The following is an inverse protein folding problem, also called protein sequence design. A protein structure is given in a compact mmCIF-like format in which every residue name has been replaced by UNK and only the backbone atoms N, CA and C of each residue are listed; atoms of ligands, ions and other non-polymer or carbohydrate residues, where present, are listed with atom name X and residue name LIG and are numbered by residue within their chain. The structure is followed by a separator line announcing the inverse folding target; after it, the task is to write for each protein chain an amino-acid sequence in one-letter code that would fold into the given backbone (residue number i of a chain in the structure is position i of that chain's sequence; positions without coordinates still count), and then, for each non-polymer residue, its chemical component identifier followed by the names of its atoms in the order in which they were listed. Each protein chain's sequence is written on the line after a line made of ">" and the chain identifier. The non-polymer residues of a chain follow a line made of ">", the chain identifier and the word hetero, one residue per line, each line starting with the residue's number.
data_IF_063541943390
#
_entry.id   IF_063541943390
#
_cell.length_a   1.000
_cell.length_b   1.000
_cell.length_c   1.000
_cell.angle_alpha   90.00
_cell.angle_beta   90.00
_cell.angle_gamma   90.00
#
_symmetry.space_group_name_H-M   'P 1'
#
loop_
_entity.id
_entity.type
_entity.pdbx_description
1 polymer ?
#
# COMPACT_ATOMS: atom_id res chain seq x y z
N UNK A 1 22.24 4.91 -55.62
CA UNK A 1 20.96 5.03 -55.40
C UNK A 1 20.35 3.36 -54.55
N UNK A 2 21.12 2.31 -54.80
CA UNK A 2 20.12 0.58 -54.77
C UNK A 2 20.47 1.13 -53.39
N UNK A 3 21.39 0.93 -52.09
CA UNK A 3 21.42 0.50 -51.47
C UNK A 3 20.67 1.54 -50.42
N UNK A 4 20.28 2.92 -50.53
CA UNK A 4 19.00 3.62 -49.98
C UNK A 4 17.63 3.23 -49.88
N UNK A 5 17.47 2.16 -50.39
CA UNK A 5 16.29 1.78 -50.60
C UNK A 5 16.76 0.23 -49.82
N UNK A 6 17.52 0.12 -49.44
CA UNK A 6 17.66 -1.44 -48.27
C UNK A 6 17.50 -1.12 -47.02
N UNK A 7 17.74 0.08 -46.89
CA UNK A 7 18.00 0.28 -45.23
C UNK A 7 16.38 0.86 -44.99
N UNK A 8 16.13 1.51 -45.96
CA UNK A 8 14.61 1.84 -45.19
C UNK A 8 13.62 0.97 -45.54
N UNK A 9 13.91 -0.51 -46.43
CA UNK A 9 13.00 -1.83 -46.43
C UNK A 9 13.63 -2.71 -45.01
N UNK A 10 14.72 -2.40 -44.19
CA UNK A 10 15.07 -2.94 -43.11
C UNK A 10 14.21 -2.48 -41.91
N UNK A 11 13.94 -1.09 -42.05
CA UNK A 11 13.60 -0.29 -41.09
C UNK A 11 11.84 -0.79 -40.59
N UNK A 12 11.66 -0.34 -41.96
CA UNK A 12 10.02 -0.69 -42.09
C UNK A 12 10.06 -2.50 -41.79
N UNK A 13 10.65 -3.75 -42.27
CA UNK A 13 10.40 -4.84 -41.89
C UNK A 13 10.72 -4.61 -40.33
N UNK A 14 11.19 -4.12 -39.26
CA UNK A 14 11.54 -4.30 -38.02
C UNK A 14 10.19 -3.29 -37.43
N UNK A 15 9.59 -2.76 -38.02
CA UNK A 15 8.54 -2.19 -37.74
C UNK A 15 7.59 -2.93 -37.87
N UNK A 16 7.35 -3.55 -38.72
CA UNK A 16 6.05 -4.58 -39.32
C UNK A 16 6.08 -5.82 -37.82
N UNK A 17 7.69 -6.54 -37.43
CA UNK A 17 7.86 -7.12 -36.45
C UNK A 17 7.38 -6.65 -35.04
N UNK A 18 7.95 -5.41 -35.18
CA UNK A 18 7.49 -4.60 -34.00
C UNK A 18 5.49 -4.38 -33.59
N UNK A 19 4.79 -4.20 -34.75
CA UNK A 19 3.69 -4.73 -34.76
C UNK A 19 3.13 -5.97 -34.46
N UNK A 20 3.65 -7.26 -34.93
CA UNK A 20 3.47 -8.32 -35.34
C UNK A 20 3.27 -8.65 -34.02
N UNK A 21 4.53 -8.62 -33.23
CA UNK A 21 4.64 -8.74 -31.80
C UNK A 21 3.60 -8.36 -30.94
N UNK A 22 3.47 -7.22 -31.08
CA UNK A 22 2.18 -6.66 -29.94
C UNK A 22 1.14 -7.08 -30.19
N UNK A 23 1.03 -7.57 -31.55
CA UNK A 23 -0.42 -8.41 -31.71
C UNK A 23 -0.79 -9.41 -31.18
N UNK A 24 0.40 -10.40 -31.20
CA UNK A 24 0.37 -11.76 -30.79
C UNK A 24 0.38 -11.32 -28.71
N UNK A 25 1.09 -10.57 -28.37
CA UNK A 25 0.74 -10.15 -27.23
C UNK A 25 -0.92 -10.11 -26.80
N UNK A 26 -1.22 -9.25 -27.68
CA UNK A 26 -2.48 -8.80 -27.51
C UNK A 26 -3.44 -10.47 -27.35
N UNK A 27 -3.23 -11.45 -28.63
CA UNK A 27 -3.63 -12.61 -28.72
C UNK A 27 -3.76 -13.62 -27.93
N UNK A 28 -2.62 -13.77 -26.68
CA UNK A 28 -2.20 -14.36 -25.86
C UNK A 28 -2.52 -13.79 -24.73
N UNK A 29 -3.48 -12.76 -24.20
CA UNK A 29 -4.72 -12.74 -23.21
C UNK A 29 -5.47 -13.99 -23.22
N UNK A 30 -5.12 -14.63 -22.22
CA UNK A 30 -6.02 -16.12 -22.27
C UNK A 30 -7.45 -15.13 -21.91
N UNK A 31 -8.43 -15.86 -22.74
CA UNK A 31 -9.67 -15.69 -21.78
C UNK A 31 -9.97 -15.74 -20.87
N UNK A 32 -9.72 -14.84 -20.03
CA UNK A 32 -9.73 -14.80 -18.54
C UNK A 32 -11.23 -15.52 -18.19
N UNK A 33 -11.33 -16.81 -17.56
CA UNK A 33 -12.50 -17.10 -17.51
C UNK A 33 -12.88 -16.40 -16.10
N UNK A 34 -14.24 -15.64 -16.48
CA UNK A 34 -14.43 -15.13 -15.67
C UNK A 34 -16.16 -15.43 -15.64
N UNK A 35 -16.86 -16.42 -14.95
CA UNK A 35 -18.22 -16.76 -14.69
C UNK A 35 -19.21 -16.22 -14.19
N UNK A 36 -18.91 -15.28 -12.97
CA UNK A 36 -19.88 -14.76 -12.45
C UNK A 36 -19.76 -13.29 -12.72
N UNK A 37 -18.95 -12.67 -13.48
CA UNK A 37 -18.50 -11.23 -14.13
C UNK A 37 -18.17 -10.39 -13.21
N UNK A 38 -17.42 -10.67 -12.25
CA UNK A 38 -17.17 -9.96 -10.95
C UNK A 38 -15.85 -9.26 -11.28
N UNK A 39 -15.28 -9.41 -12.31
CA UNK A 39 -13.85 -9.38 -12.87
C UNK A 39 -12.58 -9.70 -12.96
N UNK A 40 -12.82 -11.04 -11.90
CA UNK A 40 -11.65 -11.98 -11.59
C UNK A 40 -11.54 -13.15 -12.17
N UNK A 41 -10.31 -13.83 -12.30
CA UNK A 41 -10.76 -14.85 -12.80
C UNK A 41 -10.68 -16.39 -12.19
N UNK A 42 -11.39 -17.19 -12.77
CA UNK A 42 -12.11 -18.32 -11.74
C UNK A 42 -11.14 -18.79 -10.81
N UNK A 43 -9.91 -18.89 -12.02
CA UNK A 43 -8.73 -19.83 -11.20
C UNK A 43 -7.99 -19.40 -10.32
N UNK A 44 -8.18 -17.71 -10.38
CA UNK A 44 -7.47 -16.99 -9.37
C UNK A 44 -8.23 -16.99 -8.08
N UNK A 45 -9.34 -16.67 -8.52
CA UNK A 45 -10.63 -17.23 -6.98
C UNK A 45 -10.18 -18.84 -6.34
N UNK A 46 -11.00 -19.62 -7.50
CA UNK A 46 -10.11 -20.75 -6.71
C UNK A 46 -9.07 -21.37 -5.68
N UNK A 47 -8.16 -21.02 -6.46
CA UNK A 47 -6.57 -20.85 -5.22
C UNK A 47 -6.79 -20.27 -4.27
N UNK A 48 -7.48 -19.36 -4.15
CA UNK A 48 -7.62 -18.34 -3.20
C UNK A 48 -9.08 -18.35 -2.50
N UNK A 49 -10.19 -19.01 -2.68
CA UNK A 49 -11.36 -19.37 -1.62
C UNK A 49 -11.13 -20.13 -0.33
N UNK A 50 -11.77 -20.08 0.10
CA UNK A 50 -11.82 -20.15 1.50
C UNK A 50 -12.95 -21.19 2.18
N UNK A 51 -13.25 -21.91 3.34
CA UNK A 51 -13.88 -22.24 4.11
C UNK A 51 -14.30 -21.66 5.17
N UNK A 52 -14.87 -20.96 5.24
CA UNK A 52 -15.74 -20.20 6.70
C UNK A 52 -16.59 -21.14 7.47
N UNK A 53 -16.34 -20.99 9.07
CA UNK A 53 -16.83 -21.56 9.99
C UNK A 53 -17.42 -20.06 10.91
N UNK A 54 -18.14 -19.88 11.13
CA UNK A 54 -18.88 -18.88 12.48
C UNK A 54 -19.93 -19.81 13.34
N UNK A 55 -18.97 -19.52 14.42
CA UNK A 55 -19.84 -19.64 16.00
C UNK A 55 -19.85 -18.61 16.69
N UNK A 56 -21.37 -18.43 17.31
CA UNK A 56 -21.59 -17.52 18.09
C UNK A 56 -22.11 -18.08 19.63
N UNK A 57 -21.21 -17.04 20.57
CA UNK A 57 -21.74 -17.69 22.24
C UNK A 57 -22.59 -16.54 22.94
N UNK A 58 -23.19 -17.53 23.45
CA UNK A 58 -23.95 -16.19 24.52
C UNK A 58 -24.41 -14.78 23.87
N UNK A 59 -24.34 -15.16 22.71
CA UNK A 59 -25.12 -13.80 22.21
C UNK A 59 -24.09 -12.88 22.06
N UNK A 60 -23.04 -12.49 22.82
CA UNK A 60 -22.59 -11.65 23.21
C UNK A 60 -20.84 -11.48 22.05
N UNK A 61 -20.83 -13.13 21.97
CA UNK A 61 -19.75 -12.81 21.42
C UNK A 61 -20.11 -13.86 19.83
N UNK A 62 -19.23 -13.48 18.63
CA UNK A 62 -18.73 -14.52 17.23
C UNK A 62 -17.36 -14.78 17.27
N UNK A 63 -17.02 -15.91 16.80
CA UNK A 63 -16.13 -16.20 16.04
C UNK A 63 -15.84 -16.63 14.97
N UNK A 64 -15.19 -16.11 13.93
CA UNK A 64 -15.35 -16.54 12.71
C UNK A 64 -13.72 -17.21 12.40
N UNK A 65 -13.37 -18.39 11.89
CA UNK A 65 -12.58 -18.83 11.39
C UNK A 65 -12.29 -19.10 9.53
N UNK A 66 -12.19 -18.47 8.79
CA UNK A 66 -11.81 -18.48 7.60
C UNK A 66 -10.45 -19.16 7.25
N UNK A 67 -10.66 -20.51 6.54
CA UNK A 67 -9.49 -20.90 6.15
C UNK A 67 -9.04 -21.19 4.96
N UNK A 68 -8.09 -21.36 4.26
CA UNK A 68 -8.08 -21.31 2.66
C UNK A 68 -8.00 -23.02 2.22
N UNK A 69 -8.63 -22.88 1.11
CA UNK A 69 -9.66 -24.24 0.82
C UNK A 69 -7.52 -24.90 -0.07
N UNK A 70 -7.06 -24.27 -0.53
CA UNK A 70 -5.97 -24.62 -2.13
C UNK A 70 -4.55 -25.33 -1.03
N UNK A 71 -5.03 -26.69 -1.33
CA UNK A 71 -3.14 -27.62 -1.09
C UNK A 71 -2.02 -26.72 -1.17
N UNK A 72 -2.27 -25.93 -1.95
CA UNK A 72 -0.66 -25.20 -2.21
C UNK A 72 -0.26 -24.17 -1.15
N UNK A 73 -0.88 -23.98 -0.42
CA UNK A 73 -0.77 -22.86 1.19
C UNK A 73 -2.12 -23.02 1.98
N UNK A 74 -1.80 -23.18 2.86
CA UNK A 74 -2.87 -23.34 3.89
C UNK A 74 -2.46 -22.52 5.06
N UNK A 75 -3.54 -21.18 5.20
CA UNK A 75 -3.28 -20.45 6.20
C UNK A 75 -4.47 -20.38 6.62
N UNK A 76 -4.84 -19.47 8.36
CA UNK A 76 -5.70 -19.23 8.74
C UNK A 76 -6.16 -17.95 9.33
N UNK A 77 -7.23 -17.38 8.68
CA UNK A 77 -8.01 -16.06 9.46
C UNK A 77 -8.58 -16.26 10.75
N UNK A 78 -9.18 -16.06 11.66
CA UNK A 78 -9.35 -15.68 13.08
C UNK A 78 -9.81 -14.62 13.33
N UNK A 79 -11.23 -13.79 13.22
CA UNK A 79 -11.85 -13.04 13.74
C UNK A 79 -12.70 -13.18 14.31
N UNK A 80 -12.30 -12.58 15.75
CA UNK A 80 -13.02 -12.91 17.10
C UNK A 80 -14.07 -11.39 17.07
N UNK A 81 -15.14 -11.59 17.63
CA UNK A 81 -15.89 -10.31 17.84
C UNK A 81 -16.13 -10.46 19.31
N UNK A 82 -16.18 -9.37 20.00
CA UNK A 82 -16.72 -9.41 21.37
C UNK A 82 -17.58 -7.84 22.15
N UNK A 83 -18.67 -8.25 22.46
CA UNK A 83 -19.70 -7.07 22.64
C UNK A 83 -19.72 -6.51 24.11
N UNK A 84 -19.10 -5.44 24.54
CA UNK A 84 -18.96 -5.36 26.02
C UNK A 84 -19.44 -3.78 26.39
N UNK A 85 -19.39 -3.32 27.34
CA UNK A 85 -19.57 -2.22 27.72
C UNK A 85 -18.60 -1.25 27.46
N UNK A 86 -17.42 -1.40 26.58
CA UNK A 86 -16.65 -1.05 25.75
C UNK A 86 -17.04 -0.80 24.21
N UNK A 87 -17.76 -1.52 23.97
CA UNK A 87 -18.22 -1.51 22.03
C UNK A 87 -18.47 -2.27 21.38
N UNK A 88 -17.99 -2.45 20.52
CA UNK A 88 -18.05 -3.95 19.77
C UNK A 88 -16.28 -3.78 19.22
N UNK A 89 -15.63 -4.95 19.58
CA UNK A 89 -14.27 -5.51 19.50
C UNK A 89 -14.00 -5.82 18.69
N UNK A 90 -13.86 -5.84 17.65
CA UNK A 90 -12.98 -6.79 16.66
C UNK A 90 -11.81 -6.99 16.33
N UNK A 91 -11.10 -8.21 16.53
CA UNK A 91 -10.13 -9.19 16.65
C UNK A 91 -9.29 -9.75 15.72
N UNK A 92 -8.57 -8.99 14.62
CA UNK A 92 -7.55 -9.83 13.67
C UNK A 92 -6.67 -10.34 13.78
N UNK A 93 -6.70 -12.42 13.71
CA UNK A 93 -5.93 -12.54 13.38
C UNK A 93 -5.11 -13.97 12.38
N UNK A 94 -4.20 -13.95 12.27
CA UNK A 94 -3.53 -14.63 11.46
C UNK A 94 -2.60 -16.19 11.94
N UNK A 95 -2.77 -16.76 11.23
CA UNK A 95 -1.29 -17.87 11.15
C UNK A 95 -1.52 -18.33 9.53
N UNK A 96 0.10 -18.60 9.65
CA UNK A 96 0.30 -18.56 8.25
C UNK A 96 0.66 -19.87 7.80
N UNK A 97 0.16 -21.27 8.68
CA UNK A 97 0.13 -22.42 8.34
C UNK A 97 -0.75 -22.86 10.10
N UNK A 98 -1.45 -24.39 9.76
CA UNK A 98 -2.24 -24.67 10.82
C UNK A 98 -1.14 -24.62 11.84
N UNK A 99 -0.49 -24.83 12.12
CA UNK A 99 0.70 -26.08 12.74
C UNK A 99 1.24 -24.12 14.00
N UNK A 100 1.25 -23.04 12.83
CA UNK A 100 1.92 -22.18 13.76
C UNK A 100 1.13 -21.23 14.35
N UNK A 101 2.05 -20.26 15.68
CA UNK A 101 1.55 -19.96 16.40
C UNK A 101 0.62 -18.55 15.71
N UNK A 102 -0.51 -18.35 16.48
CA UNK A 102 -1.72 -17.14 16.49
C UNK A 102 -0.71 -15.60 16.54
N UNK A 103 -0.95 -14.90 15.36
CA UNK A 103 -0.21 -13.65 15.77
C UNK A 103 -1.79 -12.88 15.57
N UNK A 104 -2.09 -11.76 16.77
CA UNK A 104 -3.10 -10.66 16.42
C UNK A 104 -2.29 -9.71 15.25
N UNK A 105 -3.13 -9.44 14.44
CA UNK A 105 -2.34 -8.07 13.68
C UNK A 105 -2.76 -6.99 13.80
N UNK A 106 -4.07 -6.94 14.55
CA UNK A 106 -4.86 -5.72 14.46
C UNK A 106 -6.32 -6.07 15.33
N UNK A 107 -6.68 -5.33 16.21
CA UNK A 107 -8.04 -5.10 17.06
C UNK A 107 -8.28 -3.71 16.63
N UNK A 108 -9.87 -3.42 16.36
CA UNK A 108 -10.46 -2.50 16.39
C UNK A 108 -12.05 -2.70 17.32
N UNK A 109 -12.30 -1.25 17.93
CA UNK A 109 -13.08 -0.78 19.10
C UNK A 109 -14.20 0.56 18.65
N UNK A 110 -15.52 -0.06 18.31
CA UNK A 110 -16.10 1.35 18.07
C UNK A 110 -16.65 1.35 19.40
N UNK A 111 -16.40 2.46 20.02
CA UNK A 111 -16.35 2.66 21.95
C UNK A 111 -17.71 3.52 21.41
N UNK A 112 -17.99 4.77 21.18
CA UNK A 112 -18.66 5.80 21.72
C UNK A 112 -19.06 6.44 20.51
N UNK A 113 -20.36 7.44 19.99
CA UNK A 113 -20.31 8.56 19.50
C UNK A 113 -20.28 9.48 20.23
N UNK A 114 -19.85 10.63 19.65
CA UNK A 114 -19.42 12.01 19.96
C UNK A 114 -20.20 13.28 19.46
N UNK A 115 -21.50 13.65 19.76
CA UNK A 115 -22.01 14.70 19.78
C UNK A 115 -20.85 15.79 19.70
N UNK A 116 -20.61 16.85 18.64
CA UNK A 116 -19.77 18.22 19.50
C UNK A 116 -20.03 19.38 18.17
N UNK A 117 -20.08 20.28 18.96
CA UNK A 117 -19.82 21.76 18.01
C UNK A 117 -18.58 21.60 17.63
N UNK A 118 -18.12 21.66 16.31
CA UNK A 118 -16.67 22.74 15.71
C UNK A 118 -16.39 23.94 15.92
N UNK A 119 -15.50 24.20 16.76
CA UNK A 119 -15.10 25.23 17.15
C UNK A 119 -14.24 25.92 15.96
N UNK A 120 -13.36 25.70 15.62
CA UNK A 120 -12.39 25.82 14.76
C UNK A 120 -12.59 25.79 13.38
N UNK A 121 -13.82 24.94 12.62
CA UNK A 121 -14.19 24.73 11.57
C UNK A 121 -13.23 23.93 10.76
N UNK A 122 -12.49 22.78 11.18
CA UNK A 122 -11.87 21.71 10.48
C UNK A 122 -12.46 20.73 10.05
N UNK A 123 -13.71 20.65 10.81
CA UNK A 123 -14.91 19.29 10.51
C UNK A 123 -14.20 17.91 10.97
N UNK A 124 -13.04 18.39 12.03
CA UNK A 124 -12.57 16.94 12.89
C UNK A 124 -12.50 17.37 14.13
N UNK A 125 -13.16 16.48 14.76
CA UNK A 125 -12.95 16.29 16.54
C UNK A 125 -11.49 16.31 16.82
N UNK A 126 -11.90 17.25 18.10
CA UNK A 126 -10.46 17.60 18.67
C UNK A 126 -10.78 17.92 20.41
N UNK A 127 -10.80 17.18 21.18
CA UNK A 127 -11.20 17.38 22.61
C UNK A 127 -10.94 18.47 23.38
N UNK A 128 -9.90 19.22 22.68
CA UNK A 128 -8.92 20.52 23.40
C UNK A 128 -9.46 21.03 22.99
N UNK A 129 -10.29 21.49 21.83
CA UNK A 129 -10.75 22.57 21.18
C UNK A 129 -12.04 22.66 20.79
N UNK A 130 -12.95 21.59 20.69
CA UNK A 130 -14.34 21.77 20.20
C UNK A 130 -15.45 21.21 21.32
N UNK A 131 -16.16 21.89 21.08
CA UNK A 131 -17.56 21.44 22.73
C UNK A 131 -17.83 20.25 22.11
N UNK A 132 -17.93 19.24 23.20
CA UNK A 132 -18.71 18.22 23.66
C UNK A 132 -19.90 18.31 24.18
N UNK A 133 -21.20 18.16 23.78
CA UNK A 133 -22.66 18.57 23.27
C UNK A 133 -22.98 17.12 24.30
N UNK A 134 -22.55 15.66 23.91
CA UNK A 134 -23.37 14.45 24.28
C UNK A 134 -22.40 13.19 24.59
N UNK A 135 -22.36 12.30 25.10
CA UNK A 135 -21.91 11.20 24.31
C UNK A 135 -22.41 9.75 24.23
N UNK A 136 -23.08 9.37 23.50
CA UNK A 136 -23.43 8.07 23.46
C UNK A 136 -22.82 6.54 23.31
N UNK A 137 -22.81 6.35 24.12
CA UNK A 137 -21.87 5.19 24.79
C UNK A 137 -22.13 3.61 23.61
N UNK A 138 -21.91 3.03 23.12
CA UNK A 138 -22.21 1.91 22.48
C UNK A 138 -21.63 0.63 23.27
N UNK A 139 -22.89 0.17 23.99
CA UNK A 139 -22.56 -0.45 24.94
C UNK A 139 -23.83 -1.25 24.93
N UNK A 140 -24.88 -1.62 24.85
CA UNK A 140 -25.77 -2.61 24.96
C UNK A 140 -26.42 -2.89 23.57
N UNK A 141 -26.70 -4.48 23.12
CA UNK A 141 -26.70 -4.92 22.00
C UNK A 141 -27.84 -5.76 22.23
N UNK A 142 -28.95 -6.00 20.91
CA UNK A 142 -29.31 -7.08 20.71
C UNK A 142 -28.57 -8.48 20.38
N UNK A 143 -29.13 -9.55 20.37
CA UNK A 143 -28.38 -10.61 20.12
C UNK A 143 -27.52 -10.75 18.37
N UNK A 144 -26.68 -11.34 18.25
CA UNK A 144 -25.54 -11.17 17.02
C UNK A 144 -26.92 -12.04 16.01
N UNK A 145 -27.29 -11.11 15.04
CA UNK A 145 -28.09 -12.31 13.67
C UNK A 145 -26.74 -12.59 12.74
N UNK A 146 -26.78 -13.78 12.73
CA UNK A 146 -25.96 -14.30 11.35
C UNK A 146 -26.88 -15.14 10.09
N UNK A 147 -26.49 -14.79 8.80
CA UNK A 147 -26.89 -15.00 7.95
C UNK A 147 -25.72 -15.45 6.86
N UNK A 148 -26.22 -16.79 6.00
CA UNK A 148 -25.92 -16.23 4.88
C UNK A 148 -26.71 -16.62 3.39
N UNK A 149 -25.78 -16.27 2.34
CA UNK A 149 -26.67 -15.69 1.05
C UNK A 149 -26.21 -17.26 0.16
N UNK A 150 -26.74 -17.74 0.06
CA UNK A 150 -26.73 -19.19 -0.43
C UNK A 150 -25.92 -18.81 -2.09
N UNK A 151 -26.65 -17.52 -2.82
CA UNK A 151 -25.71 -17.55 -3.91
C UNK A 151 -24.56 -17.29 -4.08
N UNK A 152 -24.21 -16.39 -3.40
CA UNK A 152 -22.63 -15.92 -3.28
C UNK A 152 -21.58 -16.43 -2.42
N UNK A 153 -22.36 -17.38 -1.50
CA UNK A 153 -21.48 -17.82 0.04
C UNK A 153 -21.23 -16.61 0.63
N UNK A 154 -22.06 -15.36 1.03
CA UNK A 154 -21.01 -14.23 1.50
C UNK A 154 -21.96 -14.16 2.78
N UNK A 155 -21.00 -14.22 3.86
CA UNK A 155 -21.80 -14.42 5.05
C UNK A 155 -21.66 -13.10 5.59
N UNK A 156 -23.12 -12.75 6.25
CA UNK A 156 -23.36 -11.50 7.09
C UNK A 156 -23.77 -11.71 7.92
N UNK A 157 -23.35 -10.92 9.60
CA UNK A 157 -23.06 -10.61 10.67
C UNK A 157 -24.06 -9.23 10.53
N UNK A 158 -25.21 -9.13 11.54
CA UNK A 158 -25.67 -7.91 12.01
C UNK A 158 -25.36 -8.17 13.20
N UNK A 159 -24.75 -6.79 13.89
CA UNK A 159 -24.96 -6.09 15.73
C UNK A 159 -25.28 -5.20 16.01
N UNK A 160 -26.27 -4.58 16.28
CA UNK A 160 -27.39 -4.01 16.78
C UNK A 160 -27.52 -3.17 18.18
N UNK A 161 -27.36 -1.56 18.59
CA UNK A 161 -27.81 -1.58 19.86
C UNK A 161 -28.97 -1.69 20.15
N UNK A 162 -29.89 -2.09 21.07
CA UNK A 162 -30.98 -2.10 21.96
C UNK A 162 -32.02 -0.99 21.04
N UNK A 163 -31.70 0.23 21.09
CA UNK A 163 -31.75 1.25 20.26
C UNK A 163 -32.18 1.73 18.80
N UNK A 164 -31.05 0.72 18.20
CA UNK A 164 -30.79 0.85 16.82
C UNK A 164 -30.25 1.98 16.56
N UNK A 165 -29.86 2.67 16.97
CA UNK A 165 -28.95 3.95 16.78
C UNK A 165 -27.34 3.75 16.15
N UNK A 166 -27.02 2.97 16.52
CA UNK A 166 -25.50 2.25 15.99
C UNK A 166 -25.96 0.21 15.79
N UNK A 167 -25.40 0.70 14.05
CA UNK A 167 -25.74 -1.15 13.83
C UNK A 167 -24.66 -1.33 13.18
N UNK A 168 -23.74 -2.30 13.06
CA UNK A 168 -22.78 -2.86 12.28
C UNK A 168 -23.04 -4.14 11.42
N UNK A 169 -22.96 -3.79 10.36
CA UNK A 169 -23.28 -5.03 9.47
C UNK A 169 -21.60 -5.50 9.01
N UNK A 170 -21.30 -6.70 9.30
CA UNK A 170 -19.98 -7.72 8.68
C UNK A 170 -20.19 -8.03 7.58
N UNK A 171 -19.55 -8.36 6.54
CA UNK A 171 -19.27 -9.37 5.43
C UNK A 171 -17.91 -9.96 5.12
N UNK A 172 -18.30 -11.15 5.00
CA UNK A 172 -17.25 -12.10 4.78
C UNK A 172 -17.43 -13.34 3.68
N UNK A 173 -16.53 -12.83 2.71
CA UNK A 173 -16.56 -13.97 1.42
C UNK A 173 -15.98 -15.04 1.32
N UNK A 174 -16.23 -16.03 0.87
CA UNK A 174 -15.59 -17.14 0.39
C UNK A 174 -14.56 -17.20 -0.60
N UNK A 175 -14.72 -16.35 -1.79
CA UNK A 175 -14.23 -15.94 -2.51
C UNK A 175 -14.37 -14.43 -2.99
N UNK A 176 -14.22 -13.90 -4.18
CA UNK A 176 -14.07 -12.83 -4.56
C UNK A 176 -15.60 -12.36 -4.88
N UNK A 177 -16.41 -11.33 -4.60
CA UNK A 177 -17.45 -11.17 -4.58
C UNK A 177 -17.97 -9.54 -4.53
N UNK A 178 -18.72 -9.15 -5.73
CA UNK A 178 -18.94 -7.85 -5.96
C UNK A 178 -20.72 -7.27 -4.54
N UNK A 179 -20.32 -6.49 -3.94
CA UNK A 179 -21.11 -6.29 -3.11
C UNK A 179 -21.39 -4.58 -3.03
N UNK A 180 -22.33 -4.42 -3.23
CA UNK A 180 -22.91 -2.89 -3.70
C UNK A 180 -21.69 -2.26 -4.81
N UNK A 181 -21.18 -2.93 -5.73
CA UNK A 181 -20.09 -2.29 -6.85
C UNK A 181 -19.07 -2.05 -5.85
N UNK A 182 -18.95 -2.95 -5.25
CA UNK A 182 -17.56 -2.58 -4.34
C UNK A 182 -16.90 -4.58 -4.32
N UNK A 183 -15.51 -4.70 -4.42
CA UNK A 183 -15.01 -6.30 -4.59
C UNK A 183 -14.71 -6.15 -3.61
N UNK A 184 -15.53 -7.63 -2.42
CA UNK A 184 -14.77 -7.72 -1.29
C UNK A 184 -13.69 -9.02 -1.62
N UNK A 185 -12.97 -9.18 -1.09
CA UNK A 185 -11.85 -10.04 -1.15
C UNK A 185 -11.71 -11.20 0.31
N UNK A 186 -10.98 -12.51 -0.19
CA UNK A 186 -11.49 -13.58 0.95
C UNK A 186 -11.08 -13.21 2.20
N UNK A 187 -9.88 -12.09 1.75
CA UNK A 187 -8.74 -12.09 2.99
C UNK A 187 -9.09 -10.58 3.88
N UNK A 188 -10.16 -10.31 3.79
CA UNK A 188 -10.45 -8.91 4.45
C UNK A 188 -12.19 -9.00 5.11
N UNK A 189 -12.50 -8.45 5.85
CA UNK A 189 -13.69 -8.21 6.32
C UNK A 189 -14.31 -6.86 6.45
N UNK A 190 -15.81 -6.66 5.46
CA UNK A 190 -16.30 -4.94 5.10
C UNK A 190 -17.14 -5.24 6.05
N UNK A 191 -17.20 -4.14 6.68
CA UNK A 191 -17.74 -3.52 7.87
C UNK A 191 -18.42 -2.37 7.33
N UNK A 192 -20.14 -2.78 7.27
CA UNK A 192 -20.90 -1.14 6.98
C UNK A 192 -21.52 -0.57 8.55
N UNK A 193 -21.06 0.28 8.71
CA UNK A 193 -21.11 1.06 9.63
C UNK A 193 -22.83 2.19 9.08
N UNK A 194 -24.17 1.86 10.26
CA UNK A 194 -24.98 2.87 10.28
C UNK A 194 -25.36 3.05 11.31
N UNK A 195 -25.53 4.85 11.08
CA UNK A 195 -26.09 4.90 12.46
C UNK A 195 -27.38 5.88 11.80
N UNK A 196 -28.25 5.70 12.81
CA UNK A 196 -29.94 5.77 12.13
C UNK A 196 -30.52 6.74 13.59
N UNK A 197 -31.16 7.34 13.26
CA UNK A 197 -32.14 7.80 14.54
C UNK A 197 -31.34 8.83 15.46
N UNK A 198 -29.87 9.03 15.92
CA UNK A 198 -29.23 9.78 16.41
C UNK A 198 -30.13 11.20 16.88
N UNK A 199 -30.36 11.40 18.01
CA UNK A 199 -31.17 12.80 18.67
C UNK A 199 -30.11 13.67 18.99
N UNK A 200 -29.87 14.84 17.70
CA UNK A 200 -28.77 15.59 18.44
C UNK A 200 -30.00 16.46 19.44
N UNK A 201 -28.61 17.51 19.77
CA UNK A 201 -28.91 18.05 21.00
C UNK A 201 -28.93 19.26 20.68
N UNK A 202 -27.75 19.84 19.48
CA UNK A 202 -27.72 20.77 19.15
C UNK A 202 -28.30 20.58 17.35
N UNK A 203 -28.47 21.70 16.93
CA UNK A 203 -29.12 21.94 14.98
C UNK A 203 -27.83 22.13 14.46
N UNK A 204 -26.51 22.28 15.09
CA UNK A 204 -25.18 22.78 14.65
C UNK A 204 -24.19 21.66 14.28
N UNK A 205 -24.61 20.44 15.58
CA UNK A 205 -23.60 19.77 15.45
C UNK A 205 -23.28 18.77 14.91
N UNK A 206 -22.03 18.15 14.97
CA UNK A 206 -21.53 16.95 14.28
C UNK A 206 -21.42 15.87 15.23
N UNK A 207 -21.13 14.69 14.25
CA UNK A 207 -20.68 13.19 15.16
C UNK A 207 -19.61 12.97 15.01
N UNK A 208 -18.80 12.59 15.82
CA UNK A 208 -17.33 11.85 16.16
C UNK A 208 -17.34 10.74 16.21
N UNK A 209 -17.00 9.29 15.54
CA UNK A 209 -17.19 7.81 15.90
C UNK A 209 -15.69 7.39 16.36
N UNK A 210 -15.76 7.76 18.07
CA UNK A 210 -14.45 7.28 18.37
C UNK A 210 -14.19 5.58 18.52
N UNK A 211 -13.43 5.75 17.36
CA UNK A 211 -12.72 4.05 17.09
C UNK A 211 -11.25 3.78 17.80
N UNK A 212 -10.99 2.79 18.85
CA UNK A 212 -9.71 2.31 19.23
C UNK A 212 -9.04 1.66 18.28
N UNK A 213 -8.25 1.29 18.00
CA UNK A 213 -6.92 0.41 17.60
C UNK A 213 -5.92 0.26 18.40
N UNK A 214 -5.79 -1.32 18.29
CA UNK A 214 -4.69 -1.78 19.26
C UNK A 214 -4.06 -2.84 18.05
N UNK A 215 -2.71 -2.54 18.23
CA UNK A 215 -1.45 -3.64 17.47
C UNK A 215 -0.14 -3.53 17.96
N UNK A 216 0.50 -4.60 18.32
CA UNK A 216 1.66 -4.57 18.79
C UNK A 216 2.85 -3.89 17.85
N UNK A 217 2.28 -3.85 16.55
CA UNK A 217 3.42 -2.74 15.40
C UNK A 217 2.53 -1.52 15.30
N UNK A 218 3.15 -0.25 14.99
CA UNK A 218 2.73 0.95 14.66
C UNK A 218 2.18 1.04 13.14
N UNK A 219 1.13 1.72 13.58
CA UNK A 219 -0.16 1.90 12.71
C UNK A 219 1.20 3.41 11.83
N UNK A 220 0.61 3.11 10.49
CA UNK A 220 1.20 4.09 9.22
C UNK A 220 0.49 4.14 8.34
N UNK A 221 -0.23 5.12 8.43
CA UNK A 221 -1.14 5.62 7.29
C UNK A 221 -0.59 5.80 5.85
N UNK A 222 -2.15 5.84 4.77
CA UNK A 222 -1.65 5.14 3.39
C UNK A 222 -2.38 5.83 2.67
N UNK A 223 -2.10 6.70 1.77
CA UNK A 223 -3.03 7.20 1.09
C UNK A 223 -3.19 6.60 -0.47
N UNK A 224 -2.77 5.52 -0.53
CA UNK A 224 -3.50 5.17 -1.87
C UNK A 224 -3.35 3.33 -1.01
N UNK A 225 -4.59 2.59 -1.35
CA UNK A 225 -4.67 1.43 -0.70
C UNK A 225 -4.06 0.58 -1.79
N UNK A 226 -3.85 -1.34 -0.77
CA UNK A 226 -3.94 -1.91 -2.52
C UNK A 226 -4.98 -2.43 -3.27
N UNK A 227 -6.07 -2.03 -2.54
CA UNK A 227 -7.41 -2.48 -3.10
C UNK A 227 -7.63 -1.21 -4.56
N UNK A 228 -7.33 -0.07 -4.37
CA UNK A 228 -7.66 0.85 -5.23
C UNK A 228 -6.28 0.86 -6.40
N UNK A 229 -5.31 0.43 -6.29
CA UNK A 229 -4.07 0.16 -6.86
C UNK A 229 -4.24 -1.48 -8.12
N UNK A 230 -5.46 -2.08 -7.51
CA UNK A 230 -5.28 -2.87 -8.14
C UNK A 230 -7.22 -2.71 -8.65
N UNK A 231 -7.96 -1.88 -8.45
CA UNK A 231 -9.19 -1.23 -9.01
C UNK A 231 -10.00 -2.00 -8.55
N UNK A 232 -10.39 -2.25 -7.11
CA UNK A 232 -10.95 -3.13 -6.47
C UNK A 232 -12.10 -1.95 -5.78
N UNK A 233 -11.45 -0.94 -5.09
CA UNK A 233 -12.15 0.40 -4.61
C UNK A 233 -11.65 1.85 -5.65
N UNK A 234 -12.48 2.81 -4.63
CA UNK A 234 -11.95 3.95 -5.30
C UNK A 234 -11.81 5.11 -4.11
N UNK A 235 -11.09 6.18 -3.80
CA UNK A 235 -11.25 7.11 -2.77
C UNK A 235 -11.65 6.60 -1.29
N UNK A 236 -9.96 5.50 -1.07
CA UNK A 236 -10.20 4.87 -0.18
C UNK A 236 -8.66 5.47 0.95
N UNK A 237 -8.46 5.68 2.04
CA UNK A 237 -7.79 6.18 2.80
C UNK A 237 -7.47 4.60 4.22
N UNK A 238 -6.37 4.65 4.15
CA UNK A 238 -6.12 3.54 5.23
C UNK A 238 -4.91 3.89 5.85
N UNK A 239 -4.94 2.51 7.09
CA UNK A 239 -4.04 2.17 8.20
C UNK A 239 -2.94 0.91 7.72
N UNK A 240 -2.22 0.80 8.02
CA UNK A 240 -1.34 -0.40 7.89
C UNK A 240 -0.89 -0.76 9.48
N UNK A 241 -0.60 -2.20 9.63
CA UNK A 241 0.30 -2.46 10.98
C UNK A 241 0.66 -3.32 10.65
N UNK A 242 2.18 -3.55 11.07
CA UNK A 242 3.09 -4.71 10.90
C UNK A 242 3.19 -5.59 11.77
N UNK A 243 3.15 -6.80 11.91
CA UNK A 243 3.53 -7.47 12.93
C UNK A 243 4.30 -8.36 12.79
N UNK A 244 5.12 -8.87 13.13
CA UNK A 244 6.16 -9.59 12.04
C UNK A 244 6.43 -9.56 11.12
N UNK A 245 6.00 -10.59 9.95
CA UNK A 245 5.62 -10.77 8.41
C UNK A 245 4.73 -10.23 7.76
N UNK A 246 4.07 -10.00 8.78
CA UNK A 246 2.23 -10.33 8.17
C UNK A 246 1.95 -8.59 8.15
N UNK A 247 1.30 -7.95 7.14
CA UNK A 247 0.42 -6.32 7.24
C UNK A 247 -0.66 -6.82 7.37
N UNK A 248 -1.02 -6.14 8.62
CA UNK A 248 -2.90 -6.18 8.64
C UNK A 248 -2.97 -4.33 8.13
N UNK A 249 -4.25 -4.50 7.41
CA UNK A 249 -4.75 -3.49 7.05
C UNK A 249 -6.32 -2.58 8.06
N UNK A 250 -6.46 -1.42 8.44
CA UNK A 250 -7.94 -0.81 8.43
C UNK A 250 -7.96 0.40 7.26
N UNK A 251 -9.00 0.37 6.35
CA UNK A 251 -9.39 1.00 5.36
C UNK A 251 -10.76 1.72 5.45
N UNK A 252 -10.87 2.98 4.85
CA UNK A 252 -11.84 3.50 4.68
C UNK A 252 -12.53 4.08 3.20
N UNK A 253 -13.80 4.11 2.83
CA UNK A 253 -14.05 5.37 1.91
C UNK A 253 -13.62 6.69 2.32
N UNK A 254 -13.50 7.57 1.64
CA UNK A 254 -13.32 8.82 2.08
C UNK A 254 -14.75 9.71 1.82
N UNK A 255 -15.73 8.94 1.46
CA UNK A 255 -16.86 9.29 1.59
C UNK A 255 -17.99 8.53 2.34
N UNK A 256 -19.34 9.10 2.91
CA UNK A 256 -20.29 8.30 3.66
C UNK A 256 -21.52 8.86 3.20
N UNK A 257 -22.55 7.99 3.10
CA UNK A 257 -23.67 8.29 2.76
C UNK A 257 -24.59 8.77 3.27
N UNK A 258 -24.92 10.42 3.99
CA UNK A 258 -26.05 10.95 4.74
C UNK A 258 -27.50 11.18 4.40
N UNK A 259 -28.17 10.53 4.69
CA UNK A 259 -29.35 10.85 4.27
C UNK A 259 -29.67 10.76 2.45
N UNK A 260 -29.66 9.61 2.01
CA UNK A 260 -28.92 9.25 0.45
C UNK A 260 -28.06 10.40 -0.25
N UNK A 261 -26.99 10.90 0.45
CA UNK A 261 -26.33 12.01 -0.38
C UNK A 261 -24.97 11.63 0.22
N UNK A 262 -24.13 11.22 -0.92
CA UNK A 262 -22.62 11.15 -0.27
C UNK A 262 -22.14 12.52 0.05
N UNK A 263 -21.48 12.31 0.85
CA UNK A 263 -21.18 13.20 1.75
C UNK A 263 -19.08 12.83 2.33
N UNK A 264 -18.23 13.59 1.95
CA UNK A 264 -16.94 13.85 2.40
C UNK A 264 -16.79 13.24 3.94
N UNK A 265 -15.97 12.39 4.46
CA UNK A 265 -15.86 12.18 5.54
C UNK A 265 -14.33 13.07 6.02
N UNK A 266 -14.35 13.01 7.50
CA UNK A 266 -12.85 13.66 7.70
C UNK A 266 -12.39 12.79 8.96
N UNK A 267 -11.38 11.99 8.86
CA UNK A 267 -10.88 10.87 9.89
C UNK A 267 -9.74 11.98 10.83
N UNK A 268 -9.70 11.84 11.82
CA UNK A 268 -8.53 12.51 12.93
C UNK A 268 -7.20 11.95 12.67
N UNK A 269 -6.32 12.71 12.77
CA UNK A 269 -4.49 12.10 12.96
C UNK A 269 -4.92 10.78 14.17
N UNK A 270 -4.09 9.72 13.86
CA UNK A 270 -3.77 9.04 15.26
C UNK A 270 -3.58 9.43 16.36
N UNK A 271 -4.24 9.44 17.18
CA UNK A 271 -3.67 9.98 18.81
C UNK A 271 -3.42 8.43 19.92
N UNK A 272 -2.75 8.82 20.67
CA UNK A 272 -2.52 7.96 21.46
C UNK A 272 -3.58 7.73 22.50
N UNK A 273 -4.19 6.79 22.85
CA UNK A 273 -4.69 6.27 23.59
C UNK A 273 -4.22 6.14 25.38
N UNK A 274 -4.05 6.86 25.98
CA UNK A 274 -3.52 6.54 27.25
C UNK A 274 -3.71 5.53 28.40
N UNK A 275 -4.83 5.35 28.53
CA UNK A 275 -5.48 3.98 28.92
C UNK A 275 -5.29 2.71 28.58
N UNK A 276 -4.75 2.82 27.56
CA UNK A 276 -4.26 1.17 27.02
C UNK A 276 -2.96 1.09 26.59
N UNK A 277 -1.87 -0.34 26.99
CA UNK A 277 -0.70 -0.48 26.41
C UNK A 277 -1.22 -0.66 24.52
N UNK A 278 -0.56 -0.16 24.36
CA UNK A 278 -0.70 0.03 22.50
C UNK A 278 -1.82 0.74 21.85
N UNK A 279 -2.63 1.05 23.10
CA UNK A 279 -3.66 1.88 22.34
C UNK A 279 -3.53 3.01 21.31
N UNK A 280 -4.06 3.05 20.52
CA UNK A 280 -4.49 4.10 19.41
C UNK A 280 -5.88 4.83 19.33
N UNK A 281 -6.12 6.00 18.69
CA UNK A 281 -7.47 6.35 18.53
C UNK A 281 -7.67 7.06 17.17
N UNK A 282 -8.60 7.17 16.94
CA UNK A 282 -8.89 8.61 15.92
C UNK A 282 -10.73 8.56 16.02
N UNK A 283 -10.92 9.24 15.52
CA UNK A 283 -12.43 9.67 15.06
C UNK A 283 -12.89 9.80 13.82
N UNK A 284 -13.89 9.42 13.54
CA UNK A 284 -14.39 9.21 12.03
C UNK A 284 -15.38 10.63 11.90
N UNK A 285 -15.45 11.58 10.95
CA UNK A 285 -16.36 13.03 11.38
C UNK A 285 -17.27 13.09 10.28
N UNK A 286 -18.91 12.92 11.29
CA UNK A 286 -19.18 13.33 10.03
C UNK A 286 -20.49 14.34 10.56
N UNK A 287 -20.60 14.88 8.97
CA UNK A 287 -22.18 16.21 9.38
C UNK A 287 -23.40 15.50 9.99
N UNK A 288 -24.18 16.26 9.96
CA UNK A 288 -25.28 16.00 10.84
C UNK A 288 -26.43 15.49 9.83
N UNK A 289 -26.72 14.25 10.21
CA UNK A 289 -28.06 13.46 9.47
C UNK A 289 -28.70 12.40 10.16
N UNK A 290 -29.85 11.61 9.68
CA UNK A 290 -30.95 11.15 10.20
C UNK A 290 -30.39 9.85 10.10
N UNK A 291 -29.90 9.91 8.69
CA UNK A 291 -29.03 7.99 8.53
C UNK A 291 -27.69 8.61 8.01
N UNK A 292 -26.51 7.69 8.44
CA UNK A 292 -25.22 7.92 7.90
C UNK A 292 -24.52 6.38 7.74
N UNK A 293 -24.13 6.14 6.49
CA UNK A 293 -23.86 4.84 6.33
C UNK A 293 -22.59 4.68 5.69
N UNK A 294 -21.28 4.06 6.15
CA UNK A 294 -20.01 4.48 5.93
C UNK A 294 -19.37 3.25 6.35
N UNK A 295 -18.45 2.77 5.48
CA UNK A 295 -17.82 1.55 4.70
C UNK A 295 -16.48 1.04 5.32
N UNK A 296 -16.04 0.89 6.09
CA UNK A 296 -14.64 0.47 6.73
C UNK A 296 -14.24 -0.51 6.16
N UNK A 297 -13.02 -1.23 5.50
CA UNK A 297 -12.52 -3.10 5.82
C UNK A 297 -11.45 -2.92 6.67
N UNK A 298 -11.59 -4.18 7.17
CA UNK A 298 -10.29 -5.07 7.98
C UNK A 298 -9.85 -5.87 7.15
N UNK A 299 -8.41 -6.18 6.96
CA UNK A 299 -7.89 -7.40 6.38
C UNK A 299 -6.33 -7.63 6.82
N UNK A 300 -5.76 -8.56 5.81
CA UNK A 300 -4.58 -9.15 5.73
C UNK A 300 -4.02 -8.61 4.37
N UNK A 301 -2.87 -8.11 3.85
CA UNK A 301 -2.13 -7.87 2.99
C UNK A 301 -1.20 -8.89 2.16
N UNK A 302 -1.17 -9.15 1.11
CA UNK A 302 -0.07 -9.53 0.52
C UNK A 302 -0.04 -11.51 0.65
N UNK A 303 -1.12 -11.84 1.36
CA UNK A 303 -1.42 -13.40 1.41
C UNK A 303 -2.09 -13.81 0.06
N UNK A 304 -2.94 -13.11 -0.81
CA UNK A 304 -3.30 -13.88 -1.67
C UNK A 304 -2.20 -14.33 -2.46
N UNK A 305 -2.81 -15.64 -3.29
CA UNK A 305 -1.69 -16.40 -3.77
C UNK A 305 -1.77 -16.35 -5.54
N UNK A 306 -0.82 -15.85 -6.28
CA UNK A 306 -0.80 -15.47 -7.36
C UNK A 306 -1.03 -16.62 -8.41
N UNK A 307 -1.65 -16.25 -9.67
CA UNK A 307 -2.25 -16.94 -10.49
C UNK A 307 -0.50 -17.55 -10.75
N UNK A 308 0.02 -19.02 -11.32
CA UNK A 308 1.27 -19.42 -11.54
C UNK A 308 1.77 -19.05 -12.82
N UNK A 309 2.38 -18.39 -12.82
CA UNK A 309 2.50 -17.71 -14.64
C UNK A 309 3.01 -19.06 -15.25
N UNK A 310 2.31 -19.59 -15.99
CA UNK A 310 2.31 -20.59 -16.83
C UNK A 310 4.31 -20.47 -16.90
N UNK A 311 4.78 -21.51 -16.81
CA UNK A 311 6.14 -21.52 -17.30
C UNK A 311 6.52 -21.68 -18.36
N UNK A 312 5.10 -21.71 -19.75
CA UNK A 312 5.33 -21.76 -21.35
C UNK A 312 5.71 -20.43 -21.99
N UNK A 313 5.12 -19.37 -21.06
CA UNK A 313 5.53 -18.09 -21.44
C UNK A 313 6.52 -17.07 -21.40
N UNK A 314 7.47 -17.41 -20.06
CA UNK A 314 8.65 -16.43 -19.94
C UNK A 314 9.47 -16.49 -20.73
N UNK A 315 10.17 -17.99 -21.52
CA UNK A 315 11.07 -17.88 -22.59
C UNK A 315 10.50 -17.45 -23.65
N UNK A 316 9.53 -17.49 -24.33
CA UNK A 316 9.23 -17.23 -25.05
C UNK A 316 8.87 -15.50 -26.24
N UNK A 317 8.23 -14.90 -24.99
CA UNK A 317 8.27 -13.07 -24.86
C UNK A 317 9.75 -12.97 -24.67
N UNK A 318 10.40 -13.50 -23.63
CA UNK A 318 12.11 -13.12 -23.18
C UNK A 318 12.96 -13.82 -24.80
N UNK A 319 12.29 -14.54 -25.40
CA UNK A 319 13.33 -15.09 -27.02
C UNK A 319 13.13 -13.52 -27.42
N UNK A 320 11.55 -13.41 -28.11
CA UNK A 320 11.46 -12.63 -28.60
C UNK A 320 11.30 -10.88 -28.47
N UNK A 321 11.95 -10.40 -27.21
CA UNK A 321 12.46 -9.67 -27.02
C UNK A 321 13.74 -9.70 -27.19
N UNK A 322 14.87 -10.19 -26.73
CA UNK A 322 16.23 -10.37 -27.28
C UNK A 322 16.61 -10.61 -28.48
N UNK A 323 15.80 -11.40 -28.90
CA UNK A 323 15.98 -11.25 -30.75
C UNK A 323 15.75 -9.57 -31.26
N UNK A 324 14.60 -8.84 -30.92
CA UNK A 324 13.90 -8.12 -31.27
C UNK A 324 15.33 -6.93 -31.31
N UNK A 325 16.25 -6.91 -29.72
CA UNK A 325 17.20 -5.95 -29.54
C UNK A 325 18.28 -5.87 -29.98
N UNK A 326 18.70 -7.90 -30.15
CA UNK A 326 19.78 -8.02 -31.16
C UNK A 326 19.73 -7.71 -32.45
N UNK A 327 18.63 -8.14 -32.73
CA UNK A 327 18.45 -7.27 -34.65
C UNK A 327 18.42 -6.05 -34.73
N UNK A 328 17.94 -5.09 -33.87
CA UNK A 328 17.85 -3.70 -34.10
C UNK A 328 19.21 -3.09 -34.18
N UNK A 329 20.04 -3.96 -32.67
CA UNK A 329 21.57 -3.29 -32.54
C UNK A 329 22.22 -3.88 -33.87
N UNK A 330 22.38 -5.12 -34.07
CA UNK A 330 22.74 -5.71 -35.42
C UNK A 330 22.88 -4.74 -36.49
N UNK A 331 21.28 -4.31 -37.19
CA UNK A 331 20.87 -3.42 -37.99
C UNK A 331 21.75 -1.79 -37.45
N UNK A 332 21.60 -1.52 -36.19
CA UNK A 332 22.12 -0.01 -35.89
C UNK A 332 23.92 -0.03 -35.73
N UNK A 333 24.67 -1.21 -35.19
CA UNK A 333 26.06 -1.48 -35.98
C UNK A 333 26.59 -2.04 -37.13
N UNK A 334 25.58 -2.45 -38.08
CA UNK A 334 25.79 -2.38 -39.53
C UNK A 334 25.68 -0.88 -40.57
N UNK A 335 24.60 -0.33 -40.09
CA UNK A 335 24.32 1.20 -40.07
C UNK A 335 26.04 1.67 -40.33
N UNK A 336 26.26 1.95 -38.83
CA UNK A 336 27.14 2.77 -38.80
C UNK A 336 28.81 2.10 -39.28
N UNK A 337 29.11 0.79 -39.32
CA UNK A 337 29.85 0.22 -40.27
C UNK A 337 29.98 0.76 -41.45
N UNK A 338 28.82 0.67 -42.02
CA UNK A 338 28.78 1.17 -43.90
C UNK A 338 28.96 2.32 -43.61
N UNK A 339 28.54 3.55 -43.29
CA UNK A 339 28.10 4.80 -43.64
C UNK A 339 29.50 5.66 -43.10
N UNK A 340 30.34 4.88 -41.73
CA UNK A 340 31.30 5.25 -41.37
C UNK A 340 32.80 4.94 -42.43
N UNK A 341 32.68 3.80 -42.62
CA UNK A 341 34.05 3.50 -43.21
C UNK A 341 33.98 3.60 -44.95
N UNK A 342 32.51 4.22 -45.35
CA UNK A 342 32.37 4.85 -46.57
C UNK A 342 32.39 6.50 -46.84
N UNK A 343 33.15 7.30 -45.67
CA UNK A 343 34.20 8.49 -45.47
C UNK A 343 34.90 8.27 -45.81
N UNK A 344 35.37 8.51 -47.47
CA UNK A 344 36.83 8.95 -48.07
C UNK A 344 37.28 10.42 -46.92
N UNK A 345 38.60 9.90 -46.71
CA UNK A 345 39.52 10.59 -46.06
C UNK A 345 39.14 12.17 -46.37
N UNK A 346 38.66 12.65 -46.04
CA UNK A 346 38.57 14.46 -45.93
C UNK A 346 39.87 14.45 -44.96
N UNK A 347 41.18 14.27 -44.94
CA UNK A 347 42.05 14.59 -44.43
C UNK A 347 42.18 16.21 -44.06
N UNK A 348 42.20 16.91 -42.88
CA UNK A 348 42.32 17.90 -41.90
C UNK A 348 42.37 18.69 -40.86
N UNK A 349 40.89 17.76 -40.27
CA UNK A 349 40.74 18.20 -38.57
C UNK A 349 40.65 17.86 -37.70
N UNK A 350 42.13 16.14 -37.79
CA UNK A 350 42.64 15.64 -36.68
C UNK A 350 43.80 16.24 -36.25
N UNK A 351 44.59 17.43 -36.80
CA UNK A 351 46.04 18.14 -35.98
C UNK A 351 45.72 19.10 -34.70
N UNK A 352 44.28 19.32 -35.03
CA UNK A 352 44.04 20.87 -33.98
C UNK A 352 43.36 19.95 -32.95
N UNK A 353 42.79 19.24 -33.07
CA UNK A 353 42.02 18.76 -31.35
C UNK A 353 42.90 17.84 -30.86
N UNK A 354 44.01 17.67 -30.94
CA UNK A 354 45.31 16.75 -30.38
C UNK A 354 46.02 17.97 -29.88
N UNK A 355 46.06 19.17 -30.41
CA UNK A 355 46.70 20.34 -29.83
C UNK A 355 46.15 21.21 -28.51
N UNK A 356 44.75 20.91 -28.90
CA UNK A 356 44.08 21.99 -27.94
C UNK A 356 43.84 20.97 -26.50
N UNK A 357 43.88 19.93 -26.55
CA UNK A 357 43.75 18.69 -25.18
C UNK A 357 45.19 18.77 -24.21
N UNK A 358 46.16 18.88 -25.29
CA UNK A 358 47.74 18.38 -24.51
C UNK A 358 48.08 20.05 -23.66
N UNK A 359 47.75 21.37 -24.48
CA UNK A 359 47.39 22.73 -24.09
C UNK A 359 47.06 23.20 -22.48
N UNK A 360 46.23 22.34 -22.69
CA UNK A 360 44.89 23.13 -21.31
C UNK A 360 44.90 21.88 -20.05
N UNK A 361 45.20 20.80 -19.95
CA UNK A 361 45.16 19.70 -18.91
C UNK A 361 46.78 19.31 -18.45
N UNK A 362 47.70 19.15 -18.81
CA UNK A 362 49.13 19.09 -17.71
C UNK A 362 49.36 19.98 -17.05
N UNK A 363 48.62 20.08 -15.53
CA UNK A 363 49.45 20.02 -14.25
C UNK A 363 48.22 19.93 -13.17
N UNK A 364 48.50 18.78 -12.65
CA UNK A 364 48.46 18.98 -11.48
C UNK A 364 48.12 17.26 -10.66
N UNK A 365 48.99 16.68 -10.09
CA UNK A 365 49.60 15.92 -9.13
C UNK A 365 48.75 14.61 -9.27
N UNK A 366 49.85 13.40 -9.35
CA UNK A 366 49.75 11.89 -9.19
C UNK A 366 49.11 12.07 -7.19
N UNK A 367 47.83 11.72 -7.30
CA UNK A 367 47.35 10.95 -5.83
C UNK A 367 47.16 9.60 -6.41
N UNK A 368 47.96 8.37 -4.97
CA UNK A 368 47.88 7.10 -5.26
C UNK A 368 46.15 6.21 -5.33
N UNK A 369 46.18 5.66 -6.02
CA UNK A 369 44.46 5.14 -6.05
C UNK A 369 44.26 4.19 -4.96
N UNK A 370 43.32 4.91 -3.73
CA UNK A 370 42.93 4.42 -2.80
C UNK A 370 41.42 3.32 -3.32
N UNK A 371 41.98 1.63 -3.28
CA UNK A 371 41.16 0.98 -3.35
C UNK A 371 40.29 0.32 -2.69
N UNK A 372 38.95 1.66 -3.08
CA UNK A 372 37.57 0.73 -2.19
C UNK A 372 36.94 1.17 -3.16
N UNK A 373 36.32 0.00 -4.23
CA UNK A 373 35.54 0.67 -5.57
C UNK A 373 34.02 0.31 -4.83
N UNK A 374 33.29 2.27 -5.14
CA UNK A 374 32.11 2.57 -4.21
C UNK A 374 31.13 1.12 -4.95
N UNK A 375 29.49 1.03 -3.89
CA UNK A 375 29.10 0.08 -3.93
C UNK A 375 28.08 0.54 -5.49
N UNK A 376 27.88 1.67 -5.63
CA UNK A 376 27.92 2.04 -7.13
C UNK A 376 28.49 1.55 -8.44
N UNK A 377 29.54 1.49 -8.49
CA UNK A 377 30.22 0.71 -9.58
C UNK A 377 29.87 -1.08 -9.69
N UNK A 378 29.36 -1.81 -8.54
CA UNK A 378 29.07 -3.25 -8.55
C UNK A 378 28.01 -3.20 -9.59
N UNK A 379 27.12 -2.43 -9.63
CA UNK A 379 25.69 -2.19 -10.64
C UNK A 379 25.99 -2.04 -12.12
N UNK A 380 27.17 -1.05 -12.43
CA UNK A 380 27.43 -1.18 -14.20
C UNK A 380 28.53 -2.22 -14.25
N UNK A 381 29.06 -2.90 -13.68
CA UNK A 381 30.13 -3.94 -13.82
C UNK A 381 29.12 -5.00 -14.60
N UNK A 382 30.14 -6.21 -15.37
CA UNK A 382 29.36 -7.08 -15.69
C UNK A 382 29.73 -8.32 -14.74
N UNK A 383 28.33 -9.18 -14.52
CA UNK A 383 27.89 -10.09 -13.60
C UNK A 383 27.55 -9.26 -12.42
N UNK A 384 26.68 -8.14 -12.46
CA UNK A 384 26.47 -7.23 -10.91
C UNK A 384 25.34 -7.81 -9.84
N UNK A 385 24.69 -9.20 -10.65
CA UNK A 385 24.11 -9.30 -10.00
C UNK A 385 24.17 -10.93 -9.42
N UNK A 386 25.06 -11.14 -9.83
CA UNK A 386 25.78 -12.18 -8.73
C UNK A 386 26.30 -11.69 -7.82
N UNK A 387 26.85 -10.54 -8.07
CA UNK A 387 27.51 -9.93 -6.77
C UNK A 387 26.99 -9.51 -5.96
N UNK A 388 25.63 -8.77 -6.32
CA UNK A 388 24.65 -8.44 -5.23
C UNK A 388 24.59 -9.72 -4.40
N UNK A 389 24.05 -10.46 -5.44
CA UNK A 389 23.31 -11.92 -4.79
C UNK A 389 24.26 -12.58 -3.56
N UNK A 390 25.71 -12.25 -3.66
CA UNK A 390 26.67 -12.56 -2.62
C UNK A 390 27.30 -11.64 -1.73
N UNK A 391 26.23 -10.40 -1.62
CA UNK A 391 26.33 -9.42 -0.43
C UNK A 391 25.08 -9.67 0.70
N UNK A 392 25.24 -10.86 1.21
CA UNK A 392 24.10 -10.56 2.70
C UNK A 392 24.18 -9.86 2.96
N UNK A 393 22.76 -9.34 3.50
CA UNK A 393 22.70 -8.22 3.89
C UNK A 393 22.69 -6.68 4.10
N UNK A 394 22.49 -6.67 2.39
CA UNK A 394 22.75 -5.21 1.60
C UNK A 394 21.25 -4.45 2.86
N UNK A 395 21.49 -3.48 3.81
CA UNK A 395 20.99 -2.55 4.04
C UNK A 395 20.87 -1.49 3.45
N UNK A 396 19.87 -1.04 2.10
CA UNK A 396 19.83 -0.06 1.36
C UNK A 396 18.69 1.41 1.68
N UNK A 397 19.22 2.10 2.36
CA UNK A 397 18.69 3.85 3.12
C UNK A 397 18.82 4.34 2.16
N UNK A 398 17.23 4.50 1.24
CA UNK A 398 16.86 5.99 0.30
C UNK A 398 17.37 7.18 1.41
N UNK A 399 17.36 8.17 0.84
CA UNK A 399 18.11 9.47 1.57
C UNK A 399 16.84 10.32 0.19
N UNK A 400 16.18 11.66 0.76
CA UNK A 400 15.75 12.69 -0.04
C UNK A 400 16.88 13.70 -0.37
N UNK A 401 16.77 14.03 -0.78
CA UNK A 401 17.47 15.86 -1.08
C UNK A 401 18.08 16.73 0.27
N UNK A 402 16.37 16.32 0.30
CA UNK A 402 16.05 17.64 1.52
C UNK A 402 16.75 17.15 2.76
N UNK A 403 16.73 15.95 3.16
CA UNK A 403 17.67 15.11 4.19
C UNK A 403 19.38 16.29 4.06
N UNK A 404 19.84 16.31 2.70
CA UNK A 404 21.09 17.05 2.98
C UNK A 404 21.12 17.87 3.00
N UNK A 405 20.03 18.72 2.05
CA UNK A 405 20.19 20.03 2.53
C UNK A 405 19.81 21.28 3.63
N UNK A 406 19.21 19.65 4.52
CA UNK A 406 18.99 20.01 6.54
C UNK A 406 20.35 19.80 6.73
N UNK A 407 21.24 19.09 6.32
CA UNK A 407 22.66 18.98 7.33
C UNK A 407 23.52 19.76 6.56
N UNK A 408 23.70 20.15 5.48
CA UNK A 408 24.39 21.51 5.09
C UNK A 408 23.66 22.71 5.48
N UNK A 409 22.98 22.90 6.74
CA UNK A 409 22.23 23.83 7.40
C UNK A 409 23.38 24.41 8.13
N UNK A 410 23.75 22.75 9.16
CA UNK A 410 24.75 23.03 10.34
C UNK A 410 25.84 23.38 10.11
N UNK A 411 26.53 24.08 10.87
CA UNK A 411 28.51 24.62 10.08
C UNK A 411 29.14 23.25 11.16
N UNK A 412 28.74 22.26 11.51
CA UNK A 412 29.82 21.26 11.45
C UNK A 412 30.58 20.64 10.70
N UNK A 413 32.08 20.83 10.57
CA UNK A 413 33.21 20.80 10.35
C UNK A 413 33.35 19.01 9.64
N UNK A 414 33.97 18.80 8.40
CA UNK A 414 34.61 17.60 8.43
C UNK A 414 34.46 15.90 9.08
N UNK A 415 34.77 15.24 9.66
CA UNK A 415 34.40 14.34 10.56
C UNK A 415 33.20 14.18 11.58
N UNK A 416 32.70 15.45 12.02
CA UNK A 416 31.29 15.30 12.83
C UNK A 416 30.45 15.17 11.74
N UNK A 417 30.17 16.23 10.89
CA UNK A 417 29.27 16.00 9.95
C UNK A 417 29.01 14.74 9.30
N UNK A 418 30.11 13.74 9.17
CA UNK A 418 29.85 12.57 8.20
C UNK A 418 29.91 11.03 9.39
N UNK A 419 29.76 11.58 10.66
CA UNK A 419 29.56 10.62 11.91
C UNK A 419 28.00 10.88 12.31
N UNK A 420 27.30 11.82 11.89
CA UNK A 420 26.44 12.19 12.52
C UNK A 420 25.14 11.76 11.20
N UNK A 421 25.91 12.20 9.90
CA UNK A 421 25.31 11.60 8.50
C UNK A 421 25.19 9.73 8.55
N UNK A 422 26.27 9.91 8.90
CA UNK A 422 25.86 8.07 9.29
C UNK A 422 24.85 7.67 10.55
N UNK A 423 25.21 8.24 12.01
CA UNK A 423 24.45 7.38 12.86
C UNK A 423 22.97 8.06 11.99
N UNK A 424 22.70 9.18 11.59
CA UNK A 424 20.97 9.35 11.11
C UNK A 424 20.50 7.97 10.02
N UNK A 425 21.56 7.67 8.87
CA UNK A 425 21.60 6.66 8.46
C UNK A 425 21.32 5.24 8.78
N UNK A 426 21.68 4.95 10.40
CA UNK A 426 21.47 3.76 11.16
C UNK A 426 19.99 3.41 11.63
N UNK A 427 19.40 4.79 11.62
CA UNK A 427 17.71 4.91 11.92
C UNK A 427 16.90 5.24 11.00
N UNK A 428 15.27 4.85 11.41
CA UNK A 428 14.22 4.91 10.32
C UNK A 428 14.45 6.21 10.08
N UNK A 429 13.54 6.54 8.71
CA UNK A 429 13.48 7.94 8.37
C UNK A 429 12.54 8.23 9.26
N UNK A 430 11.21 7.67 9.52
CA UNK A 430 10.66 8.53 10.95
C UNK A 430 11.40 9.56 11.65
N UNK A 431 11.90 8.44 12.46
CA UNK A 431 12.83 8.62 13.76
C UNK A 431 14.20 9.92 13.35
N UNK A 432 14.77 9.53 11.97
CA UNK A 432 15.66 10.75 11.64
C UNK A 432 14.63 11.74 11.35
N UNK A 433 13.55 12.22 10.94
CA UNK A 433 12.70 13.06 10.75
C UNK A 433 12.46 13.77 12.05
N UNK A 434 11.85 13.04 13.15
CA UNK A 434 11.94 13.64 14.65
C UNK A 434 13.41 14.47 14.79
N UNK A 435 14.35 13.40 14.79
CA UNK A 435 15.38 14.24 15.77
C UNK A 435 16.22 15.50 14.70
N UNK A 436 15.86 15.45 13.51
CA UNK A 436 16.11 16.61 12.54
C UNK A 436 15.24 17.67 12.63
N UNK A 437 13.92 17.38 13.09
CA UNK A 437 13.16 18.42 13.71
C UNK A 437 13.04 19.52 14.71
N UNK A 438 13.39 18.12 15.82
CA UNK A 438 13.80 18.47 17.38
C UNK A 438 14.89 19.60 17.05
N UNK A 439 16.31 18.84 16.09
CA UNK A 439 17.12 19.92 16.19
C UNK A 439 17.28 21.48 15.68
N UNK A 440 16.36 21.09 14.47
CA UNK A 440 16.03 22.45 13.72
C UNK A 440 14.99 23.39 15.12
N UNK A 441 13.86 23.27 15.53
CA UNK A 441 13.85 23.59 16.83
C UNK A 441 14.55 24.69 17.60
N UNK A 442 15.41 23.68 18.19
CA UNK A 442 16.27 23.79 19.34
C UNK A 442 17.08 24.60 18.94
N UNK A 443 17.67 25.06 17.39
CA UNK A 443 18.59 26.24 16.91
C UNK A 443 18.17 26.92 16.38
N UNK A 444 16.60 26.94 16.21
CA UNK A 444 15.50 28.25 16.16
C UNK A 444 15.57 29.26 17.70
N UNK A 445 15.81 28.89 18.84
CA UNK A 445 15.40 29.34 20.09
C UNK A 445 16.85 29.76 20.27
N UNK A 446 17.62 29.68 20.15
CA UNK A 446 19.37 29.86 20.69
C UNK A 446 19.75 31.39 19.90
N UNK A 447 19.49 31.04 18.92
CA UNK A 447 19.92 32.07 17.53
C UNK A 447 18.52 33.63 18.10
N UNK A 448 17.98 33.69 18.59
CA UNK A 448 17.07 35.10 19.32
C UNK A 448 17.70 35.31 20.60
#
# INVERSE_FOLDING_TARGET
>A
MKNKHRVVGLLLLGILFINLTLVSILTTAELVNDSDNDGIDDNYEEINKRDIEVDTFENEEARIISLRRSDQKKDQIIIDIELSEDGIEIDFKYKSNLDSEQVTLLSIVFHEIIEYNDTNLDNIFNPEIDQVIQNFSINTFHDIDYSVSEENSLHHIRISTINETFNVHLYLAEEFVLVKDQLITPTELKIDIEISNFTYLDESSRLGLYTKLRSEGDFVTEEETEDELKGYATSETGLNTTVNEYTGFFTWNDYATIDEASSIIYVSDIMVDHHEDFGQKLYFNYVQGNNIYHDPKIGIKGILVPLPIPDSSTPALLIVLIVTIGSVSAAAIYTIYHYGTNKTSSSNTKKDREKYFREKFEESEVREPYTETPALQILLGENSIEKLLQIKNLNITVISEDFFEIINRFEWEGNEKNEFIKEMLAITPAERQLILGEIIHNSSIISK
#
